data_IF_935396526713
#
_entry.id   IF_935396526713
#
_cell.length_a   1.000
_cell.length_b   1.000
_cell.length_c   1.000
_cell.angle_alpha   90.00
_cell.angle_beta   90.00
_cell.angle_gamma   90.00
#
_symmetry.space_group_name_H-M   'P 1'
#
loop_
_entity.id
_entity.type
_entity.pdbx_description
1 polymer ?
#
# COMPACT_ATOMS: atom_id res chain seq x y z
N UNK A 1 21.14 -18.19 -22.08
CA UNK A 1 20.02 -18.16 -20.81
C UNK A 1 21.39 -17.08 -19.83
N UNK A 2 20.84 -15.66 -20.15
CA UNK A 2 21.90 -15.22 -19.50
C UNK A 2 22.05 -14.62 -17.74
N UNK A 3 22.42 -15.13 -16.76
CA UNK A 3 22.36 -14.68 -15.79
C UNK A 3 22.21 -13.22 -15.92
N UNK A 4 21.23 -12.18 -15.44
CA UNK A 4 21.65 -11.14 -15.12
C UNK A 4 21.24 -11.08 -13.65
N UNK A 5 22.72 -10.77 -13.07
CA UNK A 5 22.96 -10.86 -11.54
C UNK A 5 22.14 -8.93 -11.42
N UNK A 6 21.45 -8.71 -10.90
CA UNK A 6 21.07 -7.41 -10.98
C UNK A 6 21.38 -6.60 -9.79
N UNK A 7 22.56 -6.85 -9.76
CA UNK A 7 23.35 -5.47 -8.94
C UNK A 7 23.24 -3.95 -9.15
N UNK A 8 22.46 -3.46 -8.09
CA UNK A 8 22.90 -2.21 -8.14
C UNK A 8 23.69 -2.11 -6.86
N UNK A 9 24.65 -1.83 -6.84
CA UNK A 9 25.61 -1.22 -6.36
C UNK A 9 26.48 -0.34 -6.92
N UNK A 10 26.30 0.25 -8.20
CA UNK A 10 27.10 0.80 -8.55
C UNK A 10 26.78 2.80 -9.06
N UNK A 11 25.66 3.29 -8.91
CA UNK A 11 25.58 4.55 -8.89
C UNK A 11 24.88 5.15 -7.97
N UNK A 12 25.66 5.40 -6.53
CA UNK A 12 25.42 5.93 -5.38
C UNK A 12 24.40 7.27 -5.47
N UNK A 13 23.44 7.11 -5.14
CA UNK A 13 22.62 8.08 -4.68
C UNK A 13 21.38 7.24 -3.61
N UNK A 14 21.10 7.96 -2.61
CA UNK A 14 20.26 7.89 -1.56
C UNK A 14 18.99 7.15 -2.48
N UNK A 15 18.70 6.14 -2.12
CA UNK A 15 16.85 5.67 -2.98
C UNK A 15 15.97 6.51 -2.01
N UNK A 16 15.53 6.81 -3.15
CA UNK A 16 13.75 7.25 -3.22
C UNK A 16 12.60 6.56 -3.21
N UNK A 17 11.90 6.89 -2.18
CA UNK A 17 10.57 6.57 -1.71
C UNK A 17 9.40 7.36 -1.88
N UNK A 18 8.18 6.78 -2.70
CA UNK A 18 7.14 7.67 -2.57
C UNK A 18 6.37 7.18 -1.42
N UNK A 19 5.73 7.45 -0.72
CA UNK A 19 4.52 6.69 -0.07
C UNK A 19 3.35 8.17 0.29
N UNK A 20 2.35 7.19 -0.13
CA UNK A 20 0.52 7.59 0.04
C UNK A 20 0.51 7.53 1.11
N UNK A 21 -0.38 8.75 1.69
CA UNK A 21 -1.16 8.89 2.82
C UNK A 21 -0.12 8.89 3.88
N UNK A 22 1.27 9.55 4.00
CA UNK A 22 2.23 9.34 4.81
C UNK A 22 1.69 10.33 5.84
N UNK A 23 0.93 11.22 5.98
CA UNK A 23 0.61 12.25 7.13
C UNK A 23 0.32 11.60 8.63
N UNK A 24 -0.35 10.21 8.46
CA UNK A 24 -0.57 9.21 10.14
C UNK A 24 -0.90 7.79 9.53
N UNK A 25 -0.96 7.00 10.78
CA UNK A 25 -1.22 5.83 10.84
C UNK A 25 0.13 5.19 10.09
N UNK A 26 -0.29 4.05 9.28
CA UNK A 26 0.54 3.28 8.94
C UNK A 26 1.28 3.92 7.57
N UNK A 27 0.42 4.59 6.89
CA UNK A 27 1.65 5.55 6.11
C UNK A 27 2.67 6.65 6.58
N UNK A 28 2.21 7.11 7.36
CA UNK A 28 3.95 8.19 8.45
C UNK A 28 4.72 6.99 8.64
N UNK A 29 4.14 6.23 9.73
CA UNK A 29 5.32 4.63 10.36
C UNK A 29 5.76 4.28 8.97
N UNK A 30 5.54 4.37 7.36
CA UNK A 30 6.31 3.56 7.22
C UNK A 30 7.21 4.27 6.76
N UNK A 31 6.68 5.81 5.98
CA UNK A 31 7.48 6.87 5.85
C UNK A 31 8.90 7.22 6.21
N UNK A 32 8.64 7.11 7.78
CA UNK A 32 9.23 7.73 9.11
C UNK A 32 10.29 6.79 9.37
N UNK A 33 10.25 5.16 8.81
CA UNK A 33 11.23 3.76 9.04
C UNK A 33 12.11 4.08 8.08
N UNK A 34 11.49 4.51 6.71
CA UNK A 34 12.00 4.56 5.64
C UNK A 34 13.52 5.62 6.01
N UNK A 35 12.92 6.73 6.05
CA UNK A 35 13.94 8.17 6.50
C UNK A 35 15.04 7.47 7.85
N UNK A 36 14.90 6.81 8.39
CA UNK A 36 15.74 6.23 9.30
C UNK A 36 16.78 5.50 9.23
N UNK A 37 16.19 4.33 7.76
CA UNK A 37 17.69 4.25 6.98
C UNK A 37 17.93 4.35 5.93
N UNK A 38 17.73 6.01 5.62
CA UNK A 38 18.36 7.01 4.96
C UNK A 38 17.79 7.47 3.88
N UNK A 39 16.58 6.70 3.55
CA UNK A 39 16.16 6.95 2.30
C UNK A 39 15.24 7.98 2.37
N UNK A 40 15.29 8.67 0.86
CA UNK A 40 14.64 9.90 0.81
C UNK A 40 13.13 9.64 0.70
N UNK A 41 12.52 10.23 1.24
CA UNK A 41 10.88 10.11 1.30
C UNK A 41 10.03 11.34 0.57
N UNK A 42 9.18 10.98 -0.03
CA UNK A 42 8.37 11.68 -1.09
C UNK A 42 7.04 11.64 -0.18
N UNK A 43 6.22 12.79 0.37
CA UNK A 43 4.99 12.37 1.24
C UNK A 43 4.37 13.33 0.98
N UNK A 44 3.47 13.18 -0.50
CA UNK A 44 2.75 14.33 -1.07
C UNK A 44 1.68 14.45 -0.14
N UNK A 45 0.88 15.92 0.56
CA UNK A 45 -0.34 15.85 1.06
C UNK A 45 -1.36 15.78 0.09
N UNK A 46 -2.61 16.09 0.62
CA UNK A 46 -3.57 16.17 -0.38
C UNK A 46 -3.78 17.28 -1.42
N UNK A 47 -3.32 18.21 -0.79
CA UNK A 47 -2.83 19.81 -2.03
C UNK A 47 -2.08 19.02 -3.57
N UNK A 48 -1.30 18.75 -2.80
CA UNK A 48 -0.03 17.86 -4.35
C UNK A 48 -0.86 16.85 -4.87
N UNK A 49 -1.07 16.13 -3.92
CA UNK A 49 -1.67 14.79 -4.98
C UNK A 49 -2.77 14.15 -4.73
N UNK A 50 -4.11 14.66 -4.62
CA UNK A 50 -5.18 14.37 -4.36
C UNK A 50 -5.73 13.10 -5.11
N UNK A 51 -5.85 11.58 -4.60
CA UNK A 51 -6.19 10.43 -5.06
C UNK A 51 -7.99 10.66 -5.78
N UNK A 52 -8.79 11.61 -4.93
CA UNK A 52 -9.80 11.27 -5.39
C UNK A 52 -10.24 12.08 -7.28
N UNK A 53 -9.00 12.61 -7.66
CA UNK A 53 -9.01 13.23 -8.28
C UNK A 53 -8.18 12.83 -9.88
N UNK A 54 -8.43 12.41 -10.58
CA UNK A 54 -7.63 11.75 -11.73
C UNK A 54 -6.16 12.25 -12.29
N UNK A 55 -6.69 13.43 -12.99
CA UNK A 55 -6.25 14.82 -12.91
C UNK A 55 -5.10 15.45 -12.03
N UNK A 56 -5.26 15.52 -10.97
CA UNK A 56 -4.29 15.86 -10.02
C UNK A 56 -3.46 14.61 -10.20
N UNK A 57 -3.50 13.42 -9.83
CA UNK A 57 -2.67 12.28 -10.00
C UNK A 57 -1.63 12.45 -11.38
N UNK A 58 -2.02 12.78 -12.65
CA UNK A 58 -1.49 12.85 -13.64
C UNK A 58 -0.73 14.29 -13.68
N UNK A 59 -1.04 15.30 -13.12
CA UNK A 59 -0.72 16.46 -12.70
C UNK A 59 1.05 16.07 -11.64
N UNK A 60 0.95 15.59 -10.80
CA UNK A 60 1.64 15.46 -9.97
C UNK A 60 3.21 14.57 -10.38
N UNK A 61 2.33 13.84 -11.65
CA UNK A 61 3.37 12.71 -12.35
C UNK A 61 4.07 13.55 -13.45
N UNK A 62 3.76 14.53 -13.55
CA UNK A 62 4.06 15.55 -15.06
C UNK A 62 5.62 16.07 -14.13
N UNK A 63 4.81 16.86 -12.99
CA UNK A 63 5.57 17.32 -12.37
C UNK A 63 7.12 16.72 -11.40
N UNK A 64 6.97 15.43 -11.81
CA UNK A 64 8.14 14.39 -10.71
C UNK A 64 9.47 14.21 -11.83
N UNK A 65 10.04 15.50 -11.95
CA UNK A 65 11.48 14.81 -12.26
C UNK A 65 12.06 13.80 -11.72
N UNK A 66 11.70 13.28 -10.32
CA UNK A 66 12.81 12.33 -9.53
C UNK A 66 12.47 10.77 -10.05
N UNK A 67 13.75 10.11 -9.88
CA UNK A 67 13.56 9.04 -10.38
C UNK A 67 13.27 8.22 -8.84
N UNK A 68 11.85 7.75 -8.70
CA UNK A 68 10.91 6.89 -7.38
C UNK A 68 11.71 5.26 -8.04
N UNK A 69 12.65 4.99 -6.47
CA UNK A 69 12.59 3.46 -6.74
C UNK A 69 11.49 2.67 -5.74
N UNK A 70 10.91 3.05 -4.80
CA UNK A 70 10.08 2.63 -3.75
C UNK A 70 8.57 3.01 -3.89
N UNK A 71 7.83 2.10 -4.10
CA UNK A 71 6.35 3.20 -3.86
C UNK A 71 5.48 1.92 -2.75
N UNK A 72 4.79 2.87 -1.99
CA UNK A 72 4.46 2.77 -1.04
C UNK A 72 2.82 2.94 -1.10
N UNK A 73 1.87 2.31 -1.90
CA UNK A 73 0.71 2.64 -1.93
C UNK A 73 -0.45 2.14 -0.96
N UNK A 74 -0.14 3.42 0.30
CA UNK A 74 -0.42 3.43 1.58
C UNK A 74 -2.08 3.88 1.76
N UNK A 75 -2.19 5.13 0.84
CA UNK A 75 -3.86 5.76 1.23
C UNK A 75 -4.68 5.26 0.81
N UNK A 76 -6.22 5.08 1.47
CA UNK A 76 -7.30 4.70 0.97
C UNK A 76 -8.29 5.44 1.89
N UNK A 77 -9.36 5.05 1.41
CA UNK A 77 -10.56 5.29 2.22
C UNK A 77 -11.53 4.24 2.23
N UNK A 78 -12.43 4.12 3.84
CA UNK A 78 -12.89 2.90 4.33
C UNK A 78 -14.26 3.57 4.92
N UNK A 79 -15.63 3.94 3.85
CA UNK A 79 -16.77 4.34 4.62
C UNK A 79 -17.54 3.51 4.64
N UNK A 80 -18.42 2.45 5.95
CA UNK A 80 -18.73 1.53 6.12
C UNK A 80 -20.45 1.92 5.39
N UNK A 81 -20.76 0.90 4.59
CA UNK A 81 -22.49 1.13 3.93
C UNK A 81 -22.79 -0.21 3.38
N UNK A 82 -23.78 -0.61 4.53
CA UNK A 82 -24.71 -2.08 4.30
C UNK A 82 -25.13 -2.23 2.41
N UNK A 83 -24.46 -3.42 2.01
CA UNK A 83 -24.89 -3.43 0.56
C UNK A 83 -26.42 -2.90 0.34
N UNK A 84 -27.82 -3.02 0.95
CA UNK A 84 -28.71 -2.68 0.85
C UNK A 84 -28.88 -0.97 0.15
N UNK A 85 -28.23 -0.16 0.85
CA UNK A 85 -28.39 1.10 1.02
C UNK A 85 -26.79 1.70 0.31
N UNK A 86 -25.85 0.99 -0.32
CA UNK A 86 -24.42 1.32 -0.73
C UNK A 86 -24.77 2.33 -2.13
N UNK A 87 -24.45 3.46 -1.61
CA UNK A 87 -24.59 4.48 -2.90
C UNK A 87 -23.78 4.47 -3.86
N UNK A 88 -24.41 4.98 -5.28
CA UNK A 88 -22.90 4.93 -6.57
C UNK A 88 -21.96 5.69 -6.09
N UNK A 89 -22.13 6.77 -5.30
CA UNK A 89 -21.07 7.89 -4.70
C UNK A 89 -20.10 7.00 -4.09
N UNK A 90 -20.09 6.26 -2.64
CA UNK A 90 -19.43 5.67 -2.05
C UNK A 90 -19.08 4.53 -2.61
N UNK A 91 -19.63 3.89 -4.02
CA UNK A 91 -18.54 2.73 -4.26
C UNK A 91 -17.85 3.42 -5.35
N UNK A 92 -17.79 4.70 -6.35
CA UNK A 92 -17.47 5.28 -7.34
C UNK A 92 -15.48 5.71 -6.48
N UNK A 93 -16.08 6.42 -5.12
CA UNK A 93 -15.02 7.52 -4.71
C UNK A 93 -14.24 6.50 -3.83
N UNK A 94 -14.63 4.84 -3.76
CA UNK A 94 -13.80 3.91 -3.06
C UNK A 94 -13.07 3.59 -4.13
N UNK A 95 -13.40 3.10 -4.99
CA UNK A 95 -13.14 2.53 -6.49
C UNK A 95 -11.22 3.75 -6.84
N UNK A 96 -12.28 4.90 -6.99
CA UNK A 96 -11.32 5.92 -7.30
C UNK A 96 -10.14 6.41 -6.61
N UNK A 97 -10.33 6.07 -5.22
CA UNK A 97 -9.06 6.50 -4.67
C UNK A 97 -7.93 5.27 -4.39
N UNK A 98 -8.57 3.70 -4.00
CA UNK A 98 -8.13 3.01 -3.30
C UNK A 98 -7.51 2.02 -4.50
N UNK A 99 -8.06 1.96 -6.07
CA UNK A 99 -7.80 1.51 -6.95
C UNK A 99 -7.10 2.15 -8.37
N UNK A 100 -7.62 2.79 -8.47
CA UNK A 100 -7.37 3.46 -10.16
C UNK A 100 -6.73 4.84 -10.11
N UNK A 101 -6.56 5.35 -8.95
CA UNK A 101 -5.78 6.77 -8.69
C UNK A 101 -3.78 5.56 -8.49
N UNK A 102 -4.08 4.35 -7.63
CA UNK A 102 -3.02 3.48 -7.62
C UNK A 102 -2.75 3.03 -8.78
N UNK A 103 -3.41 2.83 -9.43
CA UNK A 103 -3.66 1.96 -11.19
C UNK A 103 -2.45 3.30 -12.08
N UNK A 104 -3.07 4.77 -11.76
CA UNK A 104 -2.54 5.85 -12.51
C UNK A 104 -1.12 6.27 -12.02
N UNK A 105 -0.85 5.90 -10.48
CA UNK A 105 0.58 5.84 -10.02
C UNK A 105 1.73 5.15 -10.45
N UNK A 106 1.43 3.65 -10.16
CA UNK A 106 1.62 2.46 -11.30
C UNK A 106 2.17 2.89 -12.77
N UNK A 107 1.50 3.32 -13.67
CA UNK A 107 1.14 3.38 -14.96
C UNK A 107 2.35 4.98 -15.30
N UNK A 108 2.40 5.53 -14.14
CA UNK A 108 3.77 6.88 -14.41
C UNK A 108 5.16 6.33 -13.75
N UNK A 109 5.01 5.33 -13.15
CA UNK A 109 6.28 4.97 -12.37
C UNK A 109 7.01 4.07 -12.64
N UNK A 110 6.21 2.54 -13.12
CA UNK A 110 6.60 1.53 -13.07
C UNK A 110 7.61 1.52 -14.95
N UNK A 111 7.22 2.13 -15.66
CA UNK A 111 8.44 2.19 -16.72
C UNK A 111 9.77 3.06 -16.42
N UNK A 112 9.61 3.49 -15.49
CA UNK A 112 10.83 4.71 -14.80
C UNK A 112 11.62 3.63 -14.08
N UNK A 113 11.26 2.98 -13.14
CA UNK A 113 11.52 1.64 -12.32
C UNK A 113 12.10 0.52 -13.32
N UNK A 114 11.28 -0.02 -14.56
CA UNK A 114 11.91 -1.03 -15.42
C UNK A 114 13.56 -0.57 -15.80
N UNK A 115 13.04 1.03 -16.54
CA UNK A 115 14.43 1.48 -17.46
C UNK A 115 15.66 1.52 -16.05
N UNK A 116 15.68 1.65 -15.20
CA UNK A 116 16.33 1.40 -14.10
C UNK A 116 16.80 0.31 -13.58
N UNK A 117 16.41 -1.05 -13.88
CA UNK A 117 16.67 -1.75 -13.37
C UNK A 117 16.26 -2.84 -12.17
N UNK A 118 15.33 -1.66 -11.29
CA UNK A 118 15.58 -1.92 -10.15
C UNK A 118 14.15 -1.23 -9.53
N UNK A 119 13.33 -1.66 -9.12
CA UNK A 119 11.82 -0.82 -8.44
C UNK A 119 11.09 -1.93 -6.98
N UNK A 120 10.55 -1.40 -6.27
CA UNK A 120 9.79 -2.04 -5.10
C UNK A 120 8.44 -1.05 -5.28
N UNK A 121 7.72 -2.00 -5.03
CA UNK A 121 6.11 -1.66 -4.64
C UNK A 121 5.62 -2.42 -3.62
N UNK A 122 4.65 -1.72 -3.22
CA UNK A 122 4.36 -2.16 -1.91
C UNK A 122 3.31 -1.63 -1.93
N UNK A 123 1.45 -2.43 -1.97
CA UNK A 123 0.60 -1.78 -1.63
C UNK A 123 -0.07 -2.40 0.13
N UNK A 124 -1.15 -1.35 0.65
CA UNK A 124 -1.58 -2.21 1.78
C UNK A 124 -2.88 -1.81 1.43
N UNK A 125 -3.05 -3.49 1.39
CA UNK A 125 -4.70 -4.16 1.49
C UNK A 125 -5.20 -4.30 2.40
N UNK A 126 -6.15 -5.18 3.02
CA UNK A 126 -6.76 -5.20 3.97
C UNK A 126 -7.17 -7.17 4.27
N UNK A 127 -6.84 -7.60 5.42
CA UNK A 127 -7.53 -9.04 6.04
C UNK A 127 -9.34 -8.48 5.01
N UNK A 128 -9.78 -7.36 4.70
CA UNK A 128 -10.77 -7.81 4.42
C UNK A 128 -11.29 -8.08 2.78
N UNK A 129 -9.28 -7.89 2.31
CA UNK A 129 -9.77 -8.50 0.74
C UNK A 129 -9.87 -10.41 1.00
N UNK A 130 -9.69 -10.54 1.74
CA UNK A 130 -9.64 -12.42 1.67
C UNK A 130 -11.10 -12.66 2.90
N UNK A 131 -11.35 -11.77 3.94
CA UNK A 131 -13.03 -12.17 4.95
C UNK A 131 -14.42 -10.82 4.60
N UNK A 132 -14.77 -11.09 4.17
CA UNK A 132 -16.18 -10.60 4.27
C UNK A 132 -16.73 -10.10 5.38
N UNK A 133 -17.12 -8.85 5.35
CA UNK A 133 -17.80 -8.02 6.49
C UNK A 133 -19.09 -6.99 6.10
N UNK A 134 -20.00 -7.18 6.70
CA UNK A 134 -21.39 -6.46 6.90
C UNK A 134 -20.54 -4.98 6.56
N UNK A 135 -21.42 -4.39 6.13
CA UNK A 135 -21.41 -3.11 5.34
C UNK A 135 -19.57 -2.23 4.76
N UNK A 136 -19.13 -3.47 4.32
CA UNK A 136 -17.54 -3.40 3.96
C UNK A 136 -17.66 -3.51 1.86
N UNK A 137 -18.81 -3.68 1.25
CA UNK A 137 -18.44 -4.34 0.27
C UNK A 137 -17.82 -3.31 -0.73
N UNK A 138 -17.81 -1.83 -0.96
CA UNK A 138 -17.37 -1.24 -1.55
C UNK A 138 -15.00 -1.29 -1.57
N UNK A 139 -15.14 -0.80 -0.05
CA UNK A 139 -13.92 -1.17 0.77
C UNK A 139 -12.75 -3.07 0.29
N UNK A 140 -13.77 -3.91 0.69
CA UNK A 140 -13.37 -5.17 0.50
C UNK A 140 -13.28 -5.50 -1.21
N UNK A 141 -13.99 -4.98 -2.21
CA UNK A 141 -13.63 -5.08 -3.45
C UNK A 141 -12.81 -4.26 -3.77
N UNK A 142 -12.38 -3.19 -3.54
CA UNK A 142 -11.00 -2.26 -3.80
C UNK A 142 -9.88 -3.15 -3.38
N UNK A 143 -9.71 -3.92 -2.23
CA UNK A 143 -8.87 -4.18 -1.55
C UNK A 143 -8.07 -5.45 -2.07
N UNK A 144 -9.20 -6.07 -2.52
CA UNK A 144 -8.60 -7.66 -3.65
C UNK A 144 -8.56 -7.12 -5.09
N UNK A 145 -9.36 -5.92 -5.56
CA UNK A 145 -8.72 -5.40 -7.04
C UNK A 145 -7.18 -4.83 -6.92
N UNK A 146 -7.08 -4.21 -5.84
CA UNK A 146 -5.56 -3.58 -5.81
C UNK A 146 -4.28 -5.30 -5.49
N UNK A 147 -5.04 -5.46 -4.86
CA UNK A 147 -4.27 -7.33 -4.71
C UNK A 147 -4.21 -7.90 -6.06
N UNK A 148 -4.99 -7.89 -7.40
CA UNK A 148 -4.73 -8.42 -8.89
C UNK A 148 -4.12 -7.44 -9.59
N UNK A 149 -4.17 -6.20 -9.52
CA UNK A 149 -3.52 -5.30 -9.78
C UNK A 149 -1.93 -5.79 -9.52
N UNK A 150 -1.84 -5.74 -8.64
CA UNK A 150 -0.21 -6.09 -7.94
C UNK A 150 0.44 -7.26 -8.97
N UNK A 151 -0.44 -8.28 -8.46
CA UNK A 151 0.01 -9.68 -8.57
C UNK A 151 0.30 -9.40 -10.67
N UNK A 152 -0.48 -8.45 -11.23
CA UNK A 152 -0.22 -8.52 -13.01
C UNK A 152 0.98 -7.55 -12.77
N UNK A 153 1.42 -6.60 -12.20
CA UNK A 153 2.42 -5.87 -11.84
C UNK A 153 3.69 -6.72 -12.04
N UNK A 154 3.70 -7.95 -11.15
CA UNK A 154 4.58 -8.57 -10.35
C UNK A 154 5.28 -9.22 -11.77
N UNK A 155 3.80 -9.85 -12.65
CA UNK A 155 4.40 -10.73 -13.74
C UNK A 155 4.76 -9.81 -14.77
N UNK A 156 4.47 -8.59 -15.25
CA UNK A 156 4.59 -7.89 -16.24
C UNK A 156 6.18 -6.94 -15.80
N UNK A 157 6.38 -7.07 -14.84
CA UNK A 157 7.63 -6.74 -14.37
C UNK A 157 9.02 -6.59 -13.96
N UNK A 158 8.65 -8.22 -13.52
CA UNK A 158 9.27 -8.67 -12.84
C UNK A 158 10.74 -9.05 -13.37
N UNK A 159 10.94 -9.48 -14.85
CA UNK A 159 11.74 -9.40 -15.55
C UNK A 159 12.33 -8.32 -15.74
N UNK A 160 12.00 -7.27 -15.42
CA UNK A 160 12.83 -5.69 -15.66
C UNK A 160 13.35 -5.73 -13.91
N UNK A 161 13.32 -6.53 -12.90
CA UNK A 161 14.15 -6.44 -11.55
C UNK A 161 13.01 -5.46 -10.46
N UNK A 162 11.85 -5.47 -10.80
CA UNK A 162 10.75 -4.85 -10.18
C UNK A 162 10.07 -5.66 -9.17
N UNK A 163 9.62 -5.68 -8.40
CA UNK A 163 9.21 -6.51 -6.91
C UNK A 163 7.96 -5.85 -6.34
N UNK A 164 7.17 -6.29 -6.73
CA UNK A 164 5.25 -5.78 -6.24
C UNK A 164 4.88 -6.50 -5.63
N UNK A 165 4.58 -6.38 -3.62
CA UNK A 165 3.86 -7.39 -3.18
C UNK A 165 2.79 -6.24 -2.82
N UNK A 166 1.75 -7.00 -2.01
CA UNK A 166 0.85 -6.57 -1.21
C UNK A 166 0.90 -7.03 0.40
N UNK A 167 1.05 -5.84 1.24
CA UNK A 167 0.95 -6.03 2.68
C UNK A 167 -0.94 -5.97 3.18
N UNK A 168 -1.40 -7.10 3.72
CA UNK A 168 -2.87 -7.36 4.35
C UNK A 168 -3.34 -6.66 6.02
N UNK A 169 -2.69 -5.89 6.65
CA UNK A 169 -2.83 -5.58 7.50
C UNK A 169 -4.10 -6.17 8.48
N UNK A 170 -4.30 -6.61 9.58
CA UNK A 170 -5.46 -6.42 10.16
C UNK A 170 -6.15 -5.80 10.62
N UNK A 171 -6.28 -5.33 12.27
CA UNK A 171 -6.78 -4.60 13.22
C UNK A 171 -5.48 -3.40 13.58
N UNK A 172 -5.31 -2.44 13.16
CA UNK A 172 -4.25 -1.84 13.76
C UNK A 172 -4.68 -0.42 14.10
N UNK A 173 -4.17 0.03 15.30
CA UNK A 173 -4.32 1.38 15.81
C UNK A 173 -4.00 2.62 14.50
N UNK A 174 -5.03 3.13 14.62
CA UNK A 174 -4.95 4.04 13.41
C UNK A 174 -5.64 5.11 13.36
N UNK A 175 -6.28 6.12 13.04
CA UNK A 175 -7.01 7.22 13.08
C UNK A 175 -8.18 6.83 11.94
N UNK A 176 -8.31 6.20 10.86
CA UNK A 176 -9.36 5.08 10.10
C UNK A 176 -9.94 4.14 11.10
N UNK A 177 -9.26 3.69 11.91
CA UNK A 177 -9.67 2.97 13.16
C UNK A 177 -10.61 3.26 14.16
N UNK A 178 -10.10 4.51 14.70
CA UNK A 178 -10.58 4.83 15.88
C UNK A 178 -11.95 5.93 15.38
N UNK A 179 -11.77 6.26 13.80
CA UNK A 179 -13.09 6.87 13.32
C UNK A 179 -14.01 5.89 13.19
N UNK A 180 -14.21 4.79 12.92
CA UNK A 180 -15.11 3.73 12.94
C UNK A 180 -15.45 2.54 13.68
N UNK A 181 -14.67 2.77 14.96
CA UNK A 181 -15.25 2.34 16.32
C UNK A 181 -14.82 2.95 17.71
N UNK A 182 -15.83 2.66 18.34
CA UNK A 182 -15.71 3.22 20.33
C UNK A 182 -15.06 2.00 20.74
N UNK A 183 -14.77 2.17 22.05
CA UNK A 183 -13.81 2.12 22.61
C UNK A 183 -14.13 0.56 22.77
N UNK A 184 -15.55 0.27 23.23
CA UNK A 184 -16.33 -1.24 23.45
C UNK A 184 -15.72 -1.83 21.92
N UNK A 185 -15.95 -1.25 20.96
CA UNK A 185 -16.13 -2.02 19.29
C UNK A 185 -14.49 -2.02 19.30
N UNK A 186 -13.34 -1.76 20.03
CA UNK A 186 -11.78 -1.72 19.98
C UNK A 186 -11.59 -2.97 20.68
N UNK A 187 -11.88 -3.05 21.66
CA UNK A 187 -12.06 -3.92 22.58
C UNK A 187 -12.04 -5.51 22.31
N UNK A 188 -13.59 -5.38 21.26
CA UNK A 188 -14.20 -6.62 21.04
C UNK A 188 -13.56 -7.21 19.23
N UNK A 189 -12.85 -6.03 18.88
CA UNK A 189 -11.66 -6.80 17.73
C UNK A 189 -10.82 -7.20 18.19
N UNK A 190 -10.21 -6.74 19.22
CA UNK A 190 -8.79 -7.27 20.36
C UNK A 190 -9.33 -8.60 20.49
N UNK A 191 -10.39 -8.95 20.94
CA UNK A 191 -10.63 -10.22 21.72
C UNK A 191 -10.85 -11.02 20.80
N UNK A 192 -10.97 -11.16 19.12
CA UNK A 192 -10.96 -11.87 18.06
C UNK A 192 -9.56 -12.40 17.47
N UNK A 193 -8.45 -11.15 17.71
CA UNK A 193 -7.31 -11.37 17.17
C UNK A 193 -6.79 -12.51 18.32
N UNK A 194 -6.20 -13.67 17.94
CA UNK A 194 -5.34 -14.39 18.81
C UNK A 194 -4.03 -13.88 19.59
N UNK A 195 -3.98 -12.66 19.17
CA UNK A 195 -2.71 -12.33 19.78
C UNK A 195 -2.99 -11.18 21.05
N UNK A 196 -4.41 -11.23 21.00
CA UNK A 196 -4.95 -10.09 22.04
C UNK A 196 -5.16 -8.98 21.57
N UNK A 197 -4.71 -8.75 21.18
CA UNK A 197 -4.68 -7.01 20.82
C UNK A 197 -4.93 -6.55 19.16
N UNK A 198 -4.63 -5.29 19.44
CA UNK A 198 -4.42 -4.48 17.42
C UNK A 198 -3.27 -4.41 17.38
N UNK A 199 -2.44 -4.07 16.33
CA UNK A 199 -1.54 -3.90 16.32
C UNK A 199 -0.68 -2.45 16.16
N UNK A 200 0.34 -2.13 16.42
CA UNK A 200 0.94 -0.59 16.34
C UNK A 200 0.91 -0.74 14.59
N UNK A 201 1.00 1.00 13.99
CA UNK A 201 1.14 1.25 12.66
C UNK A 201 2.56 1.08 12.57
N UNK A 202 3.68 0.38 13.13
CA UNK A 202 5.37 0.40 13.18
C UNK A 202 5.27 -0.90 13.52
N UNK A 203 4.48 -1.91 13.72
CA UNK A 203 4.42 -3.43 13.54
C UNK A 203 4.25 -3.47 11.80
N UNK A 204 3.41 -2.84 11.01
CA UNK A 204 3.50 -3.41 9.71
C UNK A 204 4.57 -2.77 8.65
N UNK A 205 4.77 -1.35 9.30
CA UNK A 205 5.92 -0.28 8.63
C UNK A 205 7.28 -1.13 8.74
N UNK A 206 7.64 -1.64 10.19
CA UNK A 206 8.80 -2.69 9.57
C UNK A 206 9.06 -3.40 8.61
N UNK A 207 7.47 -4.54 8.90
CA UNK A 207 7.46 -5.14 7.21
C UNK A 207 7.63 -5.13 6.39
N UNK A 208 7.07 -3.87 5.87
CA UNK A 208 6.90 -2.74 4.44
C UNK A 208 7.97 -2.12 4.55
N UNK A 209 9.12 -1.69 5.70
CA UNK A 209 10.16 -1.28 4.93
C UNK A 209 11.33 -2.39 4.21
N UNK A 210 11.17 -3.89 5.36
CA UNK A 210 12.21 -4.56 4.85
C UNK A 210 11.78 -5.24 3.39
N UNK A 211 10.40 -5.45 2.63
CA UNK A 211 9.89 -6.12 2.05
C UNK A 211 10.30 -4.69 0.69
N UNK A 212 10.40 -3.68 0.79
CA UNK A 212 10.81 -2.61 -0.22
C UNK A 212 12.05 -2.34 -0.21
N UNK A 213 13.05 -3.43 0.81
CA UNK A 213 14.61 -2.91 1.07
C UNK A 213 15.18 -3.96 -0.11
N UNK A 214 16.58 -3.69 -0.36
CA UNK A 214 17.23 -4.66 -1.49
C UNK A 214 17.32 -6.40 -0.75
N UNK A 215 17.20 -6.33 0.54
CA UNK A 215 17.21 -7.58 0.82
C UNK A 215 16.37 -8.73 0.12
N UNK A 216 14.95 -8.06 0.43
CA UNK A 216 14.04 -8.77 -1.02
C UNK A 216 14.36 -8.80 -2.45
N UNK A 217 14.87 -9.65 -2.57
CA UNK A 217 15.56 -10.50 -3.48
C UNK A 217 14.58 -11.25 -4.71
N UNK A 218 13.19 -11.71 -4.04
CA UNK A 218 12.47 -12.87 -4.73
C UNK A 218 11.25 -13.11 -4.38
N UNK A 219 10.55 -12.06 -3.24
CA UNK A 219 9.05 -12.30 -2.86
C UNK A 219 8.63 -11.07 -3.92
N UNK A 220 7.71 -11.47 -4.52
CA UNK A 220 6.78 -10.53 -5.67
C UNK A 220 5.65 -11.57 -6.27
N UNK A 221 4.38 -10.61 -6.50
CA UNK A 221 3.41 -10.85 -6.43
C UNK A 221 2.41 -11.62 -5.19
N UNK A 222 2.77 -11.32 -3.99
CA UNK A 222 2.11 -11.83 -2.77
C UNK A 222 1.45 -10.71 -2.18
N UNK A 223 0.20 -11.90 -1.43
CA UNK A 223 -0.51 -10.56 -0.32
C UNK A 223 -0.25 -11.20 0.84
N UNK A 224 0.37 -10.45 1.60
CA UNK A 224 1.31 -11.13 3.08
C UNK A 224 0.23 -10.21 4.12
N UNK A 225 -0.54 -11.16 5.12
CA UNK A 225 -1.57 -10.62 6.02
C UNK A 225 -0.31 -10.54 7.15
N UNK A 226 -0.82 -9.67 7.92
CA UNK A 226 -0.20 -9.36 9.14
C UNK A 226 -1.26 -8.81 10.06
N UNK A 227 -1.89 -9.70 10.68
CA UNK A 227 -2.98 -9.98 11.45
C UNK A 227 -3.32 -10.29 12.81
N UNK A 228 -1.98 -10.29 13.58
CA UNK A 228 -2.06 -11.07 14.88
C UNK A 228 -2.81 -12.49 14.83
N UNK A 229 -3.13 -13.19 14.01
CA UNK A 229 -3.72 -14.35 13.64
C UNK A 229 -5.42 -14.58 13.49
N UNK A 230 -5.74 -13.82 12.92
CA UNK A 230 -7.31 -13.00 13.15
C UNK A 230 -7.46 -13.67 11.37
N UNK A 231 -7.09 -14.18 10.62
CA UNK A 231 -7.82 -15.28 9.37
C UNK A 231 -7.35 -16.41 9.92
N UNK A 232 -6.87 -16.95 10.75
CA UNK A 232 -6.64 -18.52 11.60
C UNK A 232 -7.68 -18.95 11.96
N UNK A 233 -8.72 -17.88 12.63
CA UNK A 233 -10.15 -18.29 13.68
C UNK A 233 -11.05 -17.87 12.52
#
# INVERSE_FOLDING_TARGET
MRQRVISRSSAGGPSRALVTGAARGIGRSVADTLESKGITVLRPGRQELDLSIPESVADYLTGLDQVVDILVLNAGINNPEPLQTLSADNWSSTQQVNVTANLLLLQGLLPRMAAAGFGRVVAVSSVYAHRARTGRVAYSASKAAIEEVVRSVAVEYGPYGVLANCVAPGFVLTDLTYQNNDAKQLQALAERVPVGRLAEPEEIAVFISWLVSAENSYITGQSITIDGGFLCV
#
